data_IF_041099736879
#
_entry.id   IF_041099736879
#
_cell.length_a   1.000
_cell.length_b   1.000
_cell.length_c   1.000
_cell.angle_alpha   90.00
_cell.angle_beta   90.00
_cell.angle_gamma   90.00
#
_symmetry.space_group_name_H-M   'P 1'
#
loop_
_entity.id
_entity.type
_entity.pdbx_description
1 polymer ?
#
# COMPACT_ATOMS: atom_id res chain seq x y z
N UNK A 1 -6.00 -15.83 0.68
CA UNK A 1 -6.11 -13.76 0.76
C UNK A 1 -5.37 -13.58 2.17
N UNK A 2 -5.61 -13.85 3.42
CA UNK A 2 -4.89 -13.63 4.48
C UNK A 2 -3.59 -13.66 5.10
N UNK A 3 -2.94 -14.57 4.25
CA UNK A 3 -1.71 -14.14 3.96
C UNK A 3 -0.67 -13.36 3.35
N UNK A 4 -1.31 -13.28 2.51
CA UNK A 4 -0.96 -11.84 1.56
C UNK A 4 -1.43 -10.36 1.98
N UNK A 5 -2.54 -10.58 2.67
CA UNK A 5 -2.59 -9.39 3.42
C UNK A 5 -1.41 -9.11 4.46
N UNK A 6 -1.45 -10.00 5.24
CA UNK A 6 -0.31 -10.03 6.52
C UNK A 6 1.24 -9.07 5.22
N UNK A 7 1.50 -10.30 4.57
CA UNK A 7 2.44 -9.81 3.83
C UNK A 7 2.20 -7.76 3.69
N UNK A 8 1.10 -7.36 2.74
CA UNK A 8 1.05 -6.18 2.63
C UNK A 8 1.25 -5.24 4.06
N UNK A 9 0.79 -5.53 5.13
CA UNK A 9 0.62 -4.75 6.70
C UNK A 9 2.28 -4.69 7.04
N UNK A 10 2.84 -6.41 6.71
CA UNK A 10 3.87 -6.74 7.34
C UNK A 10 5.49 -5.92 6.54
N UNK A 11 5.00 -5.48 5.62
CA UNK A 11 6.25 -5.19 4.43
C UNK A 11 6.07 -3.60 4.34
N UNK A 12 4.71 -3.12 4.24
CA UNK A 12 4.80 -1.42 4.52
C UNK A 12 4.42 -0.69 6.11
N UNK A 13 4.17 -1.62 6.73
CA UNK A 13 4.39 -1.19 8.00
C UNK A 13 5.52 -1.45 8.38
N UNK A 14 6.58 -2.31 8.23
CA UNK A 14 7.86 -2.06 9.05
C UNK A 14 8.57 -0.86 9.42
N UNK A 15 9.08 -0.93 10.16
CA UNK A 15 9.62 0.41 10.94
C UNK A 15 8.74 1.84 10.66
N UNK A 16 7.34 1.48 10.44
CA UNK A 16 6.57 2.71 10.46
C UNK A 16 5.65 2.25 11.58
N UNK A 17 5.66 3.57 12.80
CA UNK A 17 4.54 4.05 13.49
C UNK A 17 3.33 4.39 13.04
N UNK A 18 2.15 3.75 13.23
CA UNK A 18 0.77 4.60 12.88
C UNK A 18 0.56 3.67 11.71
N UNK A 19 1.20 2.20 11.36
CA UNK A 19 0.54 1.64 9.91
C UNK A 19 -0.91 0.92 10.06
N UNK A 20 -2.19 1.44 9.34
CA UNK A 20 -3.60 0.69 9.59
C UNK A 20 -3.70 0.15 8.51
N UNK A 21 -4.57 -0.82 7.88
CA UNK A 21 -5.28 -1.56 7.00
C UNK A 21 -6.49 -1.49 7.59
N UNK A 22 -7.04 -1.20 6.24
CA UNK A 22 -8.85 -1.79 6.23
C UNK A 22 -9.48 -1.74 4.90
N UNK A 23 -10.45 -2.95 4.82
CA UNK A 23 -10.66 -3.20 4.25
C UNK A 23 -12.02 -2.35 3.44
N UNK A 24 -12.11 -1.82 2.27
CA UNK A 24 -13.26 -1.30 1.90
C UNK A 24 -13.77 -2.28 0.72
N UNK A 25 -14.92 -2.61 1.23
CA UNK A 25 -16.18 -3.39 0.72
C UNK A 25 -16.79 -2.61 -0.69
N UNK A 26 -17.39 -0.74 -0.46
CA UNK A 26 -18.19 -0.76 -1.20
C UNK A 26 -16.75 -0.29 -2.86
N UNK A 27 -15.66 -0.03 -2.63
CA UNK A 27 -14.18 0.17 -3.54
C UNK A 27 -13.82 -1.65 -3.94
N UNK A 28 -13.91 -2.98 -3.01
CA UNK A 28 -13.33 -3.76 -3.61
C UNK A 28 -11.98 -3.58 -3.56
N UNK A 29 -10.93 -2.62 -2.67
CA UNK A 29 -10.01 -2.53 -2.33
C UNK A 29 -9.36 -2.44 -1.07
N UNK A 30 -8.05 -2.55 -0.44
CA UNK A 30 -7.81 -2.84 0.88
C UNK A 30 -6.71 -1.54 0.64
N UNK A 31 -7.09 -0.97 1.89
CA UNK A 31 -5.95 0.85 1.96
C UNK A 31 -5.34 0.26 3.55
N UNK A 32 -4.11 0.82 3.11
CA UNK A 32 -3.17 1.04 4.29
C UNK A 32 -3.08 2.62 4.12
N UNK A 33 -2.89 2.99 5.33
CA UNK A 33 -2.57 4.00 5.69
C UNK A 33 -1.23 4.52 6.63
N UNK A 34 -0.25 4.91 6.26
CA UNK A 34 1.03 5.21 6.56
C UNK A 34 1.02 6.20 7.08
N UNK A 35 2.12 6.46 8.30
CA UNK A 35 2.34 8.10 8.64
C UNK A 35 4.04 7.91 8.73
N UNK A 36 4.83 8.50 7.74
CA UNK A 36 6.02 8.92 7.22
C UNK A 36 6.08 10.40 7.71
N UNK A 37 7.14 10.65 8.43
CA UNK A 37 7.64 12.64 8.24
C UNK A 37 6.40 13.76 8.70
N UNK A 38 5.46 12.97 9.27
CA UNK A 38 4.60 13.78 10.04
C UNK A 38 3.50 13.94 8.79
N UNK A 39 3.48 12.71 7.87
CA UNK A 39 2.73 12.81 6.71
C UNK A 39 1.58 11.45 6.70
N UNK A 40 0.52 11.86 6.71
CA UNK A 40 -0.16 10.35 6.58
C UNK A 40 -0.49 9.91 5.13
N UNK A 41 0.01 8.97 4.40
CA UNK A 41 -0.36 8.70 3.39
C UNK A 41 -0.86 7.35 3.24
N UNK A 42 -1.90 6.97 1.75
CA UNK A 42 -2.32 5.88 1.70
C UNK A 42 -2.01 5.40 0.40
N UNK A 43 -2.08 4.02 0.57
CA UNK A 43 -2.18 2.98 -0.58
C UNK A 43 -3.28 2.08 -0.69
N UNK A 44 -3.95 2.18 -2.05
CA UNK A 44 -4.95 1.27 -2.18
C UNK A 44 -4.74 -0.15 -2.77
N UNK A 45 -4.96 -1.42 -2.62
CA UNK A 45 -4.67 -2.87 -3.22
C UNK A 45 -5.72 -3.10 -3.45
N UNK A 46 -6.43 -3.43 -5.02
CA UNK A 46 -7.02 -4.03 -5.12
C UNK A 46 -7.58 -5.28 -4.61
N UNK A 47 -9.08 -5.86 -4.77
CA UNK A 47 -8.90 -7.32 -4.38
C UNK A 47 -8.44 -8.29 -5.29
N UNK A 48 -8.57 -8.18 -6.29
CA UNK A 48 -8.21 -8.35 -7.67
C UNK A 48 -7.43 -8.52 -7.76
N UNK A 49 -5.99 -7.53 -7.68
CA UNK A 49 -4.86 -7.48 -8.18
C UNK A 49 -4.04 -8.60 -6.57
N UNK A 50 -4.11 -8.84 -5.81
CA UNK A 50 -4.22 -8.93 -4.51
C UNK A 50 -4.21 -10.75 -4.49
N UNK A 51 -5.20 -10.73 -5.02
CA UNK A 51 -5.90 -12.00 -5.62
C UNK A 51 -5.11 -12.80 -6.41
N UNK A 52 -4.51 -12.01 -7.96
CA UNK A 52 -3.94 -12.54 -8.88
C UNK A 52 -2.99 -12.60 -9.00
N UNK A 53 -1.95 -11.92 -7.78
CA UNK A 53 -0.35 -11.78 -7.80
C UNK A 53 0.37 -12.81 -7.08
N UNK A 54 1.04 -13.78 -6.63
CA UNK A 54 1.55 -14.17 -5.72
C UNK A 54 2.45 -13.33 -4.71
N UNK A 55 2.91 -14.49 -3.50
CA UNK A 55 3.36 -13.69 -2.34
C UNK A 55 4.38 -12.64 -2.83
N UNK A 56 5.03 -13.24 -3.87
CA UNK A 56 6.56 -12.78 -4.12
C UNK A 56 6.38 -11.51 -4.94
N UNK A 57 5.41 -11.53 -5.76
CA UNK A 57 5.14 -10.24 -6.51
C UNK A 57 4.63 -9.37 -5.44
N UNK A 58 3.73 -9.66 -4.85
CA UNK A 58 2.93 -8.32 -3.84
C UNK A 58 4.25 -7.60 -3.02
N UNK A 59 4.75 -8.53 -2.61
CA UNK A 59 6.03 -8.26 -1.62
C UNK A 59 6.82 -6.92 -2.32
N UNK A 60 7.02 -7.64 -3.39
CA UNK A 60 8.22 -6.17 -4.53
C UNK A 60 7.02 -5.56 -4.70
N UNK A 61 6.20 -5.18 -5.07
CA UNK A 61 5.01 -4.29 -4.80
C UNK A 61 4.56 -3.54 -4.02
N UNK A 62 5.07 -4.11 -2.41
CA UNK A 62 4.61 -3.24 -1.38
C UNK A 62 6.03 -2.61 -0.90
N UNK A 63 7.24 -3.20 -1.59
CA UNK A 63 8.56 -2.13 -1.15
C UNK A 63 8.89 -1.29 -2.38
N UNK A 64 8.05 -1.44 -3.43
CA UNK A 64 7.76 -0.14 -4.37
C UNK A 64 7.12 0.73 -4.18
N UNK A 65 6.00 0.93 -3.56
CA UNK A 65 5.17 1.88 -3.07
C UNK A 65 6.00 2.39 -1.99
N UNK A 66 6.34 1.78 -0.78
CA UNK A 66 7.37 2.20 0.42
C UNK A 66 8.19 3.25 0.27
N UNK A 67 9.14 2.59 -1.07
CA UNK A 67 10.21 3.91 -1.89
C UNK A 67 9.31 5.02 -2.49
N UNK A 68 8.40 4.35 -2.93
CA UNK A 68 7.56 6.09 -3.61
C UNK A 68 7.10 7.26 -1.97
N UNK A 69 6.65 6.39 -1.22
CA UNK A 69 6.16 7.31 -0.44
C UNK A 69 7.94 7.60 1.00
N UNK A 70 8.57 7.10 0.93
CA UNK A 70 9.61 7.51 1.18
C UNK A 70 10.16 8.51 0.39
N UNK A 71 10.47 8.52 -0.77
CA UNK A 71 11.03 9.43 -1.38
C UNK A 71 9.51 10.72 -1.64
N UNK A 72 9.40 11.51 -0.80
CA UNK A 72 8.22 12.54 -0.78
C UNK A 72 8.98 13.78 -0.43
N UNK A 73 9.45 14.72 -1.25
CA UNK A 73 10.24 16.08 -1.27
C UNK A 73 9.47 16.94 -0.71
N UNK A 74 8.48 16.49 -1.07
CA UNK A 74 7.19 18.12 -0.78
C UNK A 74 6.63 17.81 0.53
N UNK A 75 7.29 16.67 1.18
CA UNK A 75 6.19 16.10 2.68
C UNK A 75 4.63 16.23 2.72
N UNK A 76 4.29 16.72 1.23
CA UNK A 76 2.55 16.19 1.31
C UNK A 76 2.29 14.61 1.36
N UNK A 77 0.62 14.90 1.59
CA UNK A 77 -0.07 13.44 1.91
C UNK A 77 0.15 12.96 0.51
N UNK A 78 0.23 11.34 0.47
CA UNK A 78 0.12 11.00 -1.14
C UNK A 78 -0.71 10.21 -1.41
N UNK A 79 -1.44 9.82 -2.45
CA UNK A 79 -2.37 8.23 -2.46
C UNK A 79 -1.91 7.97 -3.68
N UNK A 80 -1.74 6.54 -3.06
CA UNK A 80 -1.35 5.79 -4.24
C UNK A 80 -2.09 4.56 -4.65
N UNK A 81 -2.73 4.01 -5.98
CA UNK A 81 -3.34 3.10 -6.31
C UNK A 81 -2.68 2.12 -6.90
N UNK A 82 -2.70 0.84 -6.40
CA UNK A 82 -2.20 -0.27 -7.21
C UNK A 82 -2.46 -1.28 -8.13
N UNK A 83 -2.25 -1.17 -9.09
CA UNK A 83 -3.30 -1.53 -10.31
C UNK A 83 -2.45 -2.71 -11.24
N UNK A 84 -3.12 -3.72 -11.82
CA UNK A 84 -2.32 -5.08 -12.40
C UNK A 84 -1.01 -4.62 -13.68
N UNK A 85 -0.87 -3.31 -13.78
CA UNK A 85 -0.35 -2.73 -14.54
C UNK A 85 1.40 -1.48 -13.95
N UNK A 86 0.84 -1.84 -12.66
CA UNK A 86 2.01 -1.05 -12.03
C UNK A 86 1.45 0.11 -10.86
N UNK A 87 1.92 1.13 -10.38
CA UNK A 87 1.42 2.10 -9.20
C UNK A 87 1.06 3.27 -9.88
N UNK A 88 0.17 3.79 -9.66
CA UNK A 88 -0.90 4.60 -10.13
C UNK A 88 -0.45 6.00 -8.73
N UNK A 89 -0.72 7.51 -9.17
CA UNK A 89 -1.51 8.23 -8.17
C UNK A 89 -2.98 8.31 -8.75
N UNK A 90 -3.42 8.04 -7.40
CA UNK A 90 -4.80 8.27 -6.97
C UNK A 90 -5.45 9.70 -6.49
N UNK A 91 -6.37 10.09 -6.72
CA UNK A 91 -7.06 11.08 -6.03
C UNK A 91 -7.66 11.19 -4.89
#
# INVERSE_FOLDING_TARGET
MKEKIEILLNTLGNGVAGATLEHNHAEGCHQIRLTLAGSTHRADFPDEVIASKDASHLKRLCKQVAALLKNNPGGKPRHLVVKADGIHEGF
#
